data_IF_086975914060
#
_entry.id   IF_086975914060
#
_cell.length_a   1.000
_cell.length_b   1.000
_cell.length_c   1.000
_cell.angle_alpha   90.00
_cell.angle_beta   90.00
_cell.angle_gamma   90.00
#
_symmetry.space_group_name_H-M   'P 1'
#
loop_
_entity.id
_entity.type
_entity.pdbx_description
1 polymer ?
#
# COMPACT_ATOMS: atom_id res chain seq x y z
N UNK A 1 64.01 -63.79 20.67
CA UNK A 1 63.16 -64.81 21.70
C UNK A 1 62.07 -64.15 22.31
N UNK A 2 60.90 -65.09 21.60
CA UNK A 2 59.29 -64.81 21.81
C UNK A 2 58.36 -64.98 22.79
N UNK A 3 57.70 -64.47 23.18
CA UNK A 3 56.30 -65.15 24.19
C UNK A 3 55.48 -64.04 24.32
N UNK A 4 54.21 -63.66 23.76
CA UNK A 4 53.08 -64.22 24.02
C UNK A 4 52.25 -64.13 25.33
N UNK A 5 51.10 -63.48 25.32
CA UNK A 5 49.94 -63.41 24.82
C UNK A 5 48.67 -63.66 26.02
N UNK A 6 47.46 -61.95 25.99
CA UNK A 6 46.10 -62.50 25.59
C UNK A 6 45.68 -61.96 26.53
N UNK A 7 44.59 -61.38 26.52
CA UNK A 7 42.94 -61.12 27.29
C UNK A 7 42.65 -59.52 27.31
N UNK A 8 41.62 -59.11 27.55
CA UNK A 8 40.29 -59.42 26.71
C UNK A 8 39.54 -57.95 26.82
N UNK A 9 39.02 -57.21 25.55
CA UNK A 9 38.13 -56.19 25.78
C UNK A 9 36.77 -55.84 26.38
N UNK A 10 37.17 -54.04 26.76
CA UNK A 10 36.02 -53.77 26.82
C UNK A 10 35.91 -52.09 26.28
N UNK A 11 34.40 -51.77 25.81
CA UNK A 11 33.89 -50.68 25.45
C UNK A 11 34.42 -49.24 25.58
N UNK A 12 34.28 -48.32 24.24
CA UNK A 12 34.14 -47.12 24.46
C UNK A 12 33.06 -46.65 24.90
N UNK A 13 32.30 -45.94 25.76
CA UNK A 13 31.36 -44.73 25.83
C UNK A 13 31.05 -43.85 24.74
N UNK A 14 29.79 -44.18 24.02
CA UNK A 14 29.51 -43.12 23.09
C UNK A 14 28.79 -42.03 23.64
N UNK A 15 29.58 -40.98 23.47
CA UNK A 15 29.06 -39.21 23.66
C UNK A 15 28.62 -38.65 22.56
N UNK A 16 27.47 -38.55 21.90
CA UNK A 16 26.75 -38.00 20.93
C UNK A 16 26.19 -36.66 21.98
N UNK A 17 26.61 -35.55 21.89
CA UNK A 17 26.58 -34.33 21.82
C UNK A 17 25.87 -34.14 20.72
N UNK A 18 24.56 -33.19 20.88
CA UNK A 18 23.19 -32.70 19.92
C UNK A 18 24.49 -31.61 19.17
N UNK A 19 24.16 -31.49 17.92
CA UNK A 19 24.19 -30.03 17.53
C UNK A 19 23.21 -28.64 17.50
N UNK A 20 23.60 -28.37 18.54
CA UNK A 20 22.76 -26.65 18.49
C UNK A 20 22.52 -26.35 16.96
N UNK A 21 21.23 -26.48 16.52
CA UNK A 21 20.61 -26.25 15.65
C UNK A 21 20.36 -24.71 15.64
N UNK A 22 20.47 -24.32 15.02
CA UNK A 22 19.94 -22.89 14.45
C UNK A 22 19.42 -22.82 13.40
N UNK A 23 17.77 -23.35 13.91
CA UNK A 23 16.56 -23.00 12.91
C UNK A 23 15.49 -22.65 13.76
N UNK A 24 15.87 -21.33 14.38
CA UNK A 24 14.73 -20.29 14.77
C UNK A 24 14.51 -19.40 13.76
N UNK A 25 15.57 -19.37 12.91
CA UNK A 25 15.50 -18.21 11.97
C UNK A 25 14.69 -18.26 10.54
N UNK A 26 14.59 -19.52 10.25
CA UNK A 26 14.00 -19.77 8.84
C UNK A 26 12.31 -19.76 9.43
N UNK A 27 12.18 -20.49 10.48
CA UNK A 27 10.65 -20.74 10.88
C UNK A 27 9.61 -19.63 11.32
N UNK A 28 10.40 -18.22 11.43
CA UNK A 28 9.87 -17.06 11.73
C UNK A 28 10.06 -15.89 10.24
N UNK A 29 10.53 -16.68 8.95
CA UNK A 29 11.06 -15.79 8.10
C UNK A 29 9.57 -16.59 7.32
N UNK A 30 9.27 -17.72 7.38
CA UNK A 30 8.38 -18.22 6.56
C UNK A 30 6.82 -17.81 6.98
N UNK A 31 6.93 -17.39 8.46
CA UNK A 31 5.32 -16.99 9.10
C UNK A 31 4.94 -15.69 8.63
N UNK A 32 6.11 -14.82 8.72
CA UNK A 32 6.14 -13.45 8.13
C UNK A 32 5.44 -13.64 6.51
N UNK A 33 6.36 -14.10 5.86
CA UNK A 33 5.99 -14.11 4.70
C UNK A 33 4.50 -14.71 4.31
N UNK A 34 4.20 -15.82 5.16
CA UNK A 34 2.64 -16.23 4.88
C UNK A 34 1.87 -15.32 5.22
N UNK A 35 1.97 -14.01 6.15
CA UNK A 35 0.83 -12.81 6.93
C UNK A 35 1.24 -11.88 5.88
N UNK A 36 1.86 -12.02 5.07
CA UNK A 36 1.96 -10.99 3.74
C UNK A 36 1.74 -11.11 2.46
N UNK A 37 1.21 -12.39 2.72
CA UNK A 37 0.44 -13.62 1.40
C UNK A 37 -1.03 -13.56 1.90
N UNK A 38 -1.84 -13.33 3.18
CA UNK A 38 -2.75 -13.65 3.14
C UNK A 38 -2.98 -12.04 3.23
N UNK A 39 -2.54 -11.02 3.97
CA UNK A 39 -2.91 -10.05 3.76
C UNK A 39 -3.37 -9.64 2.40
N UNK A 40 -2.29 -9.56 1.39
CA UNK A 40 -2.44 -9.28 0.12
C UNK A 40 -3.44 -9.94 -0.72
N UNK A 41 -4.05 -11.46 -0.05
CA UNK A 41 -5.11 -12.12 -0.95
C UNK A 41 -6.20 -11.73 -0.25
N UNK A 42 -6.21 -10.70 1.14
CA UNK A 42 -7.57 -10.33 1.69
C UNK A 42 -7.80 -8.99 1.44
N UNK A 43 -6.75 -8.15 0.69
CA UNK A 43 -6.63 -6.99 -0.35
C UNK A 43 -7.51 -6.94 -1.39
N UNK A 44 -7.09 -8.07 -2.22
CA UNK A 44 -7.36 -8.03 -3.78
C UNK A 44 -9.15 -8.88 -3.80
N UNK A 45 -9.15 -9.72 -2.98
CA UNK A 45 -11.24 -9.91 -2.67
C UNK A 45 -11.22 -9.03 -2.40
N UNK A 46 -11.06 -7.69 -1.62
CA UNK A 46 -12.11 -6.62 -1.14
C UNK A 46 -12.48 -5.99 -2.29
N UNK A 47 -10.65 -5.44 -3.20
CA UNK A 47 -10.94 -5.03 -3.92
C UNK A 47 -12.37 -4.99 -5.17
N UNK A 48 -12.07 -6.67 -5.41
CA UNK A 48 -12.57 -7.51 -5.83
C UNK A 48 -14.48 -6.96 -6.02
N UNK A 49 -14.83 -6.90 -4.60
CA UNK A 49 -16.38 -6.62 -3.95
C UNK A 49 -16.49 -5.20 -3.91
N UNK A 50 -15.65 -4.25 -3.88
CA UNK A 50 -16.31 -3.29 -4.32
C UNK A 50 -17.00 -2.19 -5.77
N UNK A 51 -17.11 -3.60 -6.49
CA UNK A 51 -18.69 -3.51 -7.83
C UNK A 51 -19.27 -3.56 -6.86
N UNK A 52 -19.97 -4.53 -5.53
CA UNK A 52 -21.02 -4.65 -5.31
C UNK A 52 -21.93 -3.36 -4.27
N UNK A 53 -23.22 -2.57 -4.87
CA UNK A 53 -23.24 -1.17 -4.07
C UNK A 53 -23.87 -2.31 -2.76
N UNK A 54 -24.18 -3.18 -2.32
CA UNK A 54 -24.57 -3.62 -0.98
C UNK A 54 -23.09 -3.85 0.00
N UNK A 55 -22.60 -4.00 -0.63
CA UNK A 55 -20.96 -4.78 0.60
C UNK A 55 -20.30 -3.45 0.29
N UNK A 56 -20.48 -2.63 -0.41
CA UNK A 56 -19.18 -1.32 -0.70
C UNK A 56 -18.78 -0.53 0.43
N UNK A 57 -19.87 0.00 0.94
CA UNK A 57 -19.02 0.82 2.05
C UNK A 57 -18.42 -0.01 3.14
N UNK A 58 -18.66 -1.65 3.33
CA UNK A 58 -18.33 -2.26 4.98
C UNK A 58 -16.58 -2.64 4.08
N UNK A 59 -16.73 -2.72 2.82
CA UNK A 59 -15.45 -3.45 1.96
C UNK A 59 -14.58 -2.29 1.58
N UNK A 60 -15.20 -0.91 1.82
CA UNK A 60 -13.98 0.66 1.73
C UNK A 60 -13.74 0.84 3.61
N UNK A 61 -14.52 0.49 4.18
CA UNK A 61 -13.76 0.71 5.81
C UNK A 61 -12.72 -0.45 6.11
N UNK A 62 -13.44 -1.33 5.38
CA UNK A 62 -12.38 -2.40 6.14
C UNK A 62 -10.78 -2.20 5.32
N UNK A 63 -10.87 -2.41 3.92
CA UNK A 63 -9.63 -1.47 3.46
C UNK A 63 -9.00 -0.17 3.72
N UNK A 64 -9.27 0.97 4.25
CA UNK A 64 -9.29 1.99 5.34
C UNK A 64 -9.02 1.03 6.25
N UNK A 65 -8.74 0.73 7.24
CA UNK A 65 -8.69 -0.30 7.91
C UNK A 65 -7.35 -1.06 8.10
N UNK A 66 -7.07 -1.77 7.14
CA UNK A 66 -5.85 -2.20 6.39
C UNK A 66 -5.00 -1.03 6.46
N UNK A 67 -5.19 -0.26 5.69
CA UNK A 67 -4.16 1.01 5.06
C UNK A 67 -3.66 1.56 6.65
N UNK A 68 -4.29 1.40 7.47
CA UNK A 68 -4.09 2.01 8.99
C UNK A 68 -2.84 1.21 9.40
N UNK A 69 -3.63 0.20 9.51
CA UNK A 69 -2.57 -0.80 10.31
C UNK A 69 -1.36 -0.64 9.26
N UNK A 70 -1.49 -0.55 7.92
CA UNK A 70 0.13 -0.84 7.25
C UNK A 70 0.87 -1.94 7.77
N UNK A 71 2.40 -2.20 7.40
CA UNK A 71 3.39 -1.47 7.94
C UNK A 71 4.44 -0.86 6.82
N UNK A 72 5.25 -0.48 6.77
CA UNK A 72 6.10 0.56 5.66
C UNK A 72 6.41 -0.35 4.91
N UNK A 73 6.59 -1.38 4.74
CA UNK A 73 7.17 -2.65 3.89
C UNK A 73 6.15 -3.17 3.07
N UNK A 74 4.66 -3.11 3.46
CA UNK A 74 3.47 -3.22 2.94
C UNK A 74 3.46 -2.48 2.06
N UNK A 75 3.49 -1.05 2.01
CA UNK A 75 3.64 0.23 1.01
C UNK A 75 3.54 -0.37 -0.31
N UNK A 76 4.75 -1.21 -0.63
CA UNK A 76 4.88 -1.41 -2.00
C UNK A 76 3.79 -2.46 -2.44
N UNK A 77 3.73 -3.36 -1.77
CA UNK A 77 2.82 -4.68 -2.39
C UNK A 77 1.11 -4.33 -2.49
N UNK A 78 0.75 -3.50 -1.49
CA UNK A 78 -0.51 -2.61 -1.88
C UNK A 78 -0.79 -1.45 -2.71
N UNK A 79 0.27 -0.96 -3.16
CA UNK A 79 0.02 0.03 -4.41
C UNK A 79 0.34 -1.40 -5.45
N UNK A 80 0.69 -2.16 -5.75
CA UNK A 80 0.77 -2.85 -6.57
C UNK A 80 -0.57 -3.57 -6.89
N UNK A 81 -1.33 -3.62 -5.81
CA UNK A 81 -2.36 -4.17 -5.78
C UNK A 81 -3.84 -3.18 -6.39
N UNK A 82 -3.83 -2.09 -6.08
CA UNK A 82 -4.25 -0.41 -6.53
C UNK A 82 -4.17 -0.40 -7.83
N UNK A 83 -2.99 -0.22 -8.36
CA UNK A 83 -2.33 -0.69 -9.80
C UNK A 83 -3.36 -1.27 -10.73
N UNK A 84 -3.33 -2.45 -10.10
CA UNK A 84 -3.98 -3.55 -11.12
C UNK A 84 -5.54 -2.94 -10.56
N UNK A 85 -6.23 -2.79 -9.78
CA UNK A 85 -7.64 -2.39 -9.81
C UNK A 85 -8.14 -0.78 -10.31
N UNK A 86 -6.97 0.07 -10.59
CA UNK A 86 -6.70 1.28 -11.29
C UNK A 86 -7.17 0.63 -12.59
N UNK A 87 -6.77 -1.00 -13.26
CA UNK A 87 -7.10 -1.13 -14.98
C UNK A 87 -7.90 -1.60 -14.87
N UNK A 88 -8.64 -2.25 -14.08
CA UNK A 88 -9.93 -2.45 -13.89
C UNK A 88 -11.36 -2.48 -15.05
N UNK A 89 -12.05 -2.98 -15.42
CA UNK A 89 -13.11 -2.97 -16.33
C UNK A 89 -14.08 -2.14 -15.82
N UNK A 90 -14.56 -2.08 -14.44
CA UNK A 90 -15.39 -1.61 -13.88
C UNK A 90 -15.51 -0.53 -13.05
N UNK A 91 -15.49 1.19 -13.46
CA UNK A 91 -15.57 1.97 -13.19
C UNK A 91 -15.23 2.56 -11.61
N UNK A 92 -16.42 1.45 -10.74
CA UNK A 92 -16.27 1.65 -9.35
C UNK A 92 -15.27 1.48 -8.75
N UNK A 93 -14.76 0.03 -9.33
CA UNK A 93 -13.54 -0.30 -8.54
C UNK A 93 -12.04 0.72 -8.65
N UNK A 94 -12.13 1.23 -10.15
CA UNK A 94 -10.87 2.45 -11.01
C UNK A 94 -11.29 3.58 -9.52
N UNK A 95 -12.24 3.90 -9.74
CA UNK A 95 -12.58 5.19 -8.91
C UNK A 95 -12.19 5.26 -7.06
N UNK A 96 -12.96 3.95 -6.99
CA UNK A 96 -11.96 4.10 -5.64
C UNK A 96 -10.67 3.29 -5.03
N UNK A 97 -9.88 2.62 -5.85
CA UNK A 97 -8.88 2.75 -5.85
C UNK A 97 -7.75 3.60 -5.89
N UNK A 98 -8.47 4.65 -6.69
CA UNK A 98 -7.70 6.19 -7.05
C UNK A 98 -7.91 6.63 -5.70
N UNK A 99 -9.00 6.71 -5.34
CA UNK A 99 -9.31 6.95 -3.75
C UNK A 99 -8.77 6.59 -2.63
N UNK A 100 -8.42 5.29 -2.78
CA UNK A 100 -7.69 4.87 -1.64
C UNK A 100 -6.54 4.94 -1.25
N UNK A 101 -5.87 5.30 -2.80
CA UNK A 101 -4.28 5.62 -3.31
C UNK A 101 -4.02 6.78 -2.56
N UNK A 102 -4.95 7.48 -2.36
CA UNK A 102 -4.41 9.07 -1.92
C UNK A 102 -4.77 8.81 -0.04
N UNK A 103 -5.86 7.69 0.15
CA UNK A 103 -5.81 7.17 1.79
C UNK A 103 -4.53 6.63 2.28
N UNK A 104 -3.62 6.15 1.49
CA UNK A 104 -2.56 5.57 1.77
C UNK A 104 -1.63 6.21 1.59
N UNK A 105 -0.93 7.50 0.79
CA UNK A 105 -0.64 8.43 1.02
C UNK A 105 -0.74 9.49 2.06
N UNK A 106 -1.58 9.50 2.60
CA UNK A 106 -1.98 10.24 3.76
C UNK A 106 -1.71 9.77 5.62
N UNK A 107 -1.53 8.33 4.96
CA UNK A 107 -1.26 7.27 6.24
C UNK A 107 -0.10 7.04 6.32
N UNK A 108 1.02 6.59 5.45
CA UNK A 108 1.66 6.92 4.97
C UNK A 108 2.94 7.51 4.18
N UNK A 109 2.64 8.58 4.63
CA UNK A 109 3.61 9.80 3.47
C UNK A 109 4.93 9.70 3.18
N UNK A 110 5.38 8.92 4.72
CA UNK A 110 6.96 8.71 4.32
C UNK A 110 7.57 7.56 3.18
N UNK A 111 7.16 6.33 3.47
CA UNK A 111 7.09 5.50 2.64
C UNK A 111 6.29 5.57 1.36
N UNK A 112 5.13 6.35 0.86
CA UNK A 112 4.80 6.90 -0.18
C UNK A 112 5.07 7.85 -0.79
N UNK A 113 6.04 8.61 -0.52
CA UNK A 113 6.77 8.99 -0.86
C UNK A 113 7.70 9.28 -1.76
N UNK A 114 8.64 8.04 -1.36
CA UNK A 114 9.75 7.03 -2.16
C UNK A 114 9.09 6.48 -3.86
N UNK A 115 7.50 6.05 -3.85
CA UNK A 115 7.09 5.97 -4.60
C UNK A 115 6.30 7.04 -5.17
N UNK A 116 6.68 8.35 -5.00
CA UNK A 116 5.35 9.68 -5.52
C UNK A 116 5.53 9.47 -7.13
N UNK A 117 6.73 9.74 -7.52
CA UNK A 117 7.06 9.60 -9.15
C UNK A 117 5.70 8.80 -9.97
N UNK A 118 6.04 7.49 -9.49
CA UNK A 118 4.93 6.33 -10.11
C UNK A 118 3.61 6.19 -9.27
N UNK A 119 3.16 6.80 -8.74
CA UNK A 119 1.80 6.93 -8.38
C UNK A 119 0.95 8.44 -9.09
N UNK A 120 2.00 9.36 -9.08
CA UNK A 120 1.17 10.69 -10.18
C UNK A 120 1.36 9.95 -11.22
N UNK A 121 1.93 9.66 -12.21
CA UNK A 121 2.27 8.78 -13.25
C UNK A 121 0.53 7.96 -13.88
N UNK A 122 0.47 7.52 -12.71
CA UNK A 122 -0.81 6.51 -13.12
C UNK A 122 -2.01 7.21 -12.85
N UNK A 123 -2.12 8.20 -11.80
CA UNK A 123 -3.02 8.89 -11.75
C UNK A 123 -3.39 9.79 -13.05
N UNK A 124 -1.96 10.74 -13.93
CA UNK A 124 -2.17 11.52 -14.45
C UNK A 124 -2.48 10.81 -15.95
N UNK A 125 -2.05 9.32 -16.11
CA UNK A 125 -2.91 8.50 -17.15
C UNK A 125 -4.10 8.53 -17.17
N UNK A 126 -5.08 8.69 -16.31
CA UNK A 126 -6.37 8.14 -15.94
C UNK A 126 -7.18 9.72 -15.67
N UNK A 127 -6.47 11.02 -15.98
CA UNK A 127 -7.04 11.91 -15.79
C UNK A 127 -8.29 12.57 -16.47
N UNK A 128 -7.83 11.32 -17.89
CA UNK A 128 -8.84 11.29 -19.58
C UNK A 128 -9.41 10.18 -19.33
N UNK A 129 -9.78 9.69 -17.95
CA UNK A 129 -9.97 8.29 -18.63
C UNK A 129 -11.84 8.56 -18.85
N UNK A 130 -12.32 7.31 -20.14
CA UNK A 130 -13.69 7.87 -20.53
C UNK A 130 -14.40 8.03 -19.39
N UNK A 131 -14.54 7.51 -18.15
CA UNK A 131 -15.58 7.36 -17.27
C UNK A 131 -15.27 8.73 -16.34
N UNK A 132 -16.24 9.85 -16.74
CA UNK A 132 -16.10 11.13 -15.78
C UNK A 132 -15.88 11.33 -14.40
N UNK A 133 -16.49 9.78 -13.83
CA UNK A 133 -16.31 9.99 -12.17
C UNK A 133 -14.83 9.61 -11.89
N UNK A 134 -14.49 8.57 -12.34
CA UNK A 134 -12.96 8.32 -12.72
C UNK A 134 -11.98 9.52 -12.89
N UNK A 135 -11.87 9.98 -13.88
CA UNK A 135 -11.42 11.17 -13.80
C UNK A 135 -11.51 12.48 -12.61
N UNK A 136 -12.70 12.68 -12.52
CA UNK A 136 -12.94 13.31 -11.27
C UNK A 136 -12.45 12.98 -10.28
N UNK A 137 -12.43 11.74 -9.85
CA UNK A 137 -11.53 10.69 -8.65
C UNK A 137 -9.66 11.40 -8.96
N UNK A 138 -9.40 11.37 -9.98
CA UNK A 138 -8.47 11.92 -9.95
C UNK A 138 -8.20 13.24 -9.81
N UNK A 139 -8.47 13.79 -10.34
CA UNK A 139 -8.70 15.38 -9.83
C UNK A 139 -8.47 15.58 -8.26
N UNK A 140 -9.56 15.16 -7.62
CA UNK A 140 -9.84 15.00 -6.05
C UNK A 140 -7.95 14.75 -5.71
N UNK A 141 -7.98 13.68 -6.23
CA UNK A 141 -6.51 12.82 -5.37
C UNK A 141 -5.60 14.13 -5.96
N UNK A 142 -5.60 14.37 -6.90
CA UNK A 142 -4.57 14.99 -7.98
C UNK A 142 -3.89 16.64 -6.22
N UNK A 143 -5.09 17.28 -6.18
CA UNK A 143 -5.49 18.57 -5.42
C UNK A 143 -5.10 17.65 -4.04
N UNK A 144 -5.56 16.88 -3.88
CA UNK A 144 -5.41 16.11 -2.27
C UNK A 144 -3.71 15.73 -2.15
N UNK A 145 -3.46 14.95 -2.70
CA UNK A 145 -1.62 14.96 -2.85
C UNK A 145 -0.94 16.14 -3.28
N UNK A 146 -1.05 17.03 -4.12
CA UNK A 146 -0.87 18.36 -3.75
C UNK A 146 -0.36 19.25 -2.65
N UNK A 147 -1.78 19.36 -2.06
CA UNK A 147 -1.55 19.61 -0.83
C UNK A 147 -0.72 18.94 0.22
N UNK A 148 -1.02 17.73 0.53
CA UNK A 148 -0.07 16.47 1.53
C UNK A 148 1.31 16.88 1.29
N UNK A 149 1.81 16.92 -0.07
CA UNK A 149 3.30 17.06 -0.08
C UNK A 149 3.49 18.26 -0.09
N UNK A 150 3.30 19.47 -1.17
CA UNK A 150 3.43 21.27 -1.13
C UNK A 150 3.29 21.27 0.57
N UNK A 151 2.45 21.07 1.80
CA UNK A 151 2.06 21.55 2.80
C UNK A 151 3.04 21.62 3.69
N UNK A 152 3.97 20.08 3.44
CA UNK A 152 5.30 19.81 4.50
C UNK A 152 6.26 20.72 4.24
N UNK A 153 6.24 22.30 3.54
CA UNK A 153 7.75 22.47 3.60
C UNK A 153 9.09 21.94 3.85
N UNK A 154 9.66 20.97 3.63
CA UNK A 154 10.66 20.82 3.18
C UNK A 154 10.71 20.67 1.53
N UNK A 155 11.73 21.64 1.01
CA UNK A 155 12.20 22.17 -0.44
C UNK A 155 12.60 21.12 -1.06
N UNK A 156 11.99 20.08 -1.38
CA UNK A 156 12.09 19.16 -2.57
C UNK A 156 11.37 20.35 -3.63
N UNK A 157 12.59 21.03 -4.58
CA UNK A 157 11.91 21.59 -6.02
C UNK A 157 11.57 20.18 -6.83
N UNK A 158 12.05 19.46 -6.62
CA UNK A 158 11.33 17.71 -7.59
C UNK A 158 9.98 17.30 -7.22
N UNK A 159 9.86 17.43 -6.18
CA UNK A 159 8.14 17.30 -5.45
C UNK A 159 7.33 17.94 -6.48
N UNK A 160 7.69 19.21 -6.18
CA UNK A 160 6.44 20.52 -6.61
C UNK A 160 6.74 20.29 -8.21
N UNK A 161 7.78 20.28 -8.71
CA UNK A 161 7.83 19.92 -10.34
C UNK A 161 6.41 18.71 -11.10
N UNK A 162 6.39 17.60 -10.24
CA UNK A 162 5.58 16.71 -10.31
C UNK A 162 4.45 17.18 -10.31
N UNK A 163 3.68 17.96 -9.86
CA UNK A 163 2.22 18.34 -9.84
C UNK A 163 1.94 19.05 -10.59
N UNK A 164 2.75 20.03 -10.96
CA UNK A 164 3.03 21.38 -12.20
C UNK A 164 2.17 20.56 -13.83
N UNK A 165 1.96 19.77 -13.99
CA UNK A 165 1.33 19.51 -15.26
C UNK A 165 0.02 18.76 -14.98
N UNK A 166 0.03 17.80 -14.10
CA UNK A 166 -0.92 17.85 -13.53
C UNK A 166 -2.16 18.51 -12.86
N UNK A 167 -1.73 19.21 -12.49
CA UNK A 167 -2.51 20.80 -11.78
C UNK A 167 -3.25 21.61 -12.87
N UNK A 168 -1.96 21.54 -13.78
CA UNK A 168 -2.58 22.20 -14.96
C UNK A 168 -4.04 21.92 -16.04
N UNK A 169 -3.88 20.37 -15.88
CA UNK A 169 -4.66 19.79 -16.51
C UNK A 169 -6.10 19.64 -15.60
N UNK A 170 -5.64 19.74 -14.48
CA UNK A 170 -7.24 19.91 -13.66
C UNK A 170 -7.72 21.22 -13.67
N UNK A 171 -6.70 22.28 -13.56
CA UNK A 171 -7.47 23.56 -14.01
C UNK A 171 -7.97 23.73 -15.74
N UNK A 172 -6.90 23.53 -16.68
CA UNK A 172 -7.93 23.32 -18.07
C UNK A 172 -9.25 22.45 -17.94
N UNK A 173 -9.41 21.79 -17.23
CA UNK A 173 -10.63 21.14 -17.62
C UNK A 173 -11.96 21.74 -17.35
N UNK A 174 -11.07 23.01 -15.89
CA UNK A 174 -12.59 23.51 -14.98
C UNK A 174 -13.02 24.65 -15.53
N UNK A 175 -13.58 24.57 -17.13
CA UNK A 175 -13.95 26.33 -17.47
C UNK A 175 -15.32 25.88 -17.38
N UNK A 176 -16.27 24.87 -16.60
CA UNK A 176 -17.91 25.13 -16.36
C UNK A 176 -17.89 24.60 -15.10
N UNK A 177 -16.79 23.66 -14.40
CA UNK A 177 -17.32 23.04 -13.26
C UNK A 177 -16.24 23.86 -11.86
N UNK A 178 -16.08 25.00 -12.60
CA UNK A 178 -15.13 25.61 -10.78
C UNK A 178 -16.30 26.40 -10.53
N UNK A 179 -16.88 25.68 -9.21
CA UNK A 179 -17.43 26.46 -8.51
C UNK A 179 -18.08 25.10 -7.29
N UNK A 180 -18.23 23.99 -7.65
CA UNK A 180 -18.35 23.21 -6.64
C UNK A 180 -17.18 21.83 -5.94
N UNK A 181 -16.08 21.70 -6.29
CA UNK A 181 -15.35 21.25 -5.96
C UNK A 181 -14.17 21.35 -4.51
N UNK A 182 -14.85 22.62 -4.60
CA UNK A 182 -13.68 23.10 -3.37
C UNK A 182 -14.41 22.69 -1.86
N UNK A 183 -14.94 22.86 -1.90
CA UNK A 183 -16.48 22.44 -0.36
C UNK A 183 -16.08 21.16 -0.12
N UNK A 184 -15.61 19.92 -1.10
CA UNK A 184 -15.84 18.68 -0.56
C UNK A 184 -14.24 18.43 0.16
N UNK A 185 -13.16 19.18 -0.18
CA UNK A 185 -11.57 18.66 0.57
C UNK A 185 -11.76 19.06 2.20
N UNK A 186 -13.30 19.27 2.69
CA UNK A 186 -13.17 19.47 4.26
C UNK A 186 -13.87 18.29 4.45
N UNK A 187 -14.66 17.42 3.93
CA UNK A 187 -15.51 16.10 4.33
C UNK A 187 -14.73 15.22 4.65
N UNK A 188 -13.58 15.17 3.81
CA UNK A 188 -12.88 13.59 3.99
C UNK A 188 -11.52 13.83 4.98
N UNK A 189 -11.43 14.88 5.50
CA UNK A 189 -10.08 15.24 6.44
C UNK A 189 -10.36 15.48 7.88
N UNK A 190 -11.98 15.81 8.01
CA UNK A 190 -12.53 15.56 9.02
C UNK A 190 -12.84 14.18 10.29
N UNK A 191 -12.65 13.05 9.27
CA UNK A 191 -12.35 11.86 10.40
C UNK A 191 -11.33 11.19 10.75
N UNK A 192 -10.44 11.54 10.31
CA UNK A 192 -9.11 10.75 10.64
C UNK A 192 -8.38 12.36 12.38
N UNK A 193 -9.00 13.10 12.42
CA UNK A 193 -8.79 13.69 13.78
C UNK A 193 -9.58 13.24 14.84
N UNK A 194 -10.18 12.42 14.92
CA UNK A 194 -11.08 12.31 16.13
C UNK A 194 -10.24 10.71 16.56
N UNK A 195 -9.33 10.69 16.13
CA UNK A 195 -8.40 9.48 17.44
C UNK A 195 -7.14 9.91 17.47
N UNK A 196 -7.00 11.21 17.71
CA UNK A 196 -5.81 11.81 17.98
C UNK A 196 -5.90 12.49 19.00
N UNK A 197 -6.66 12.43 20.24
CA UNK A 197 -7.33 12.73 21.42
C UNK A 197 -6.95 11.78 22.41
#
# INVERSE_FOLDING_TARGET
>A
MSSQRSSKPSNPSNQSGPPRSSSASSSSSLSSHLAIIELKQRILTALLKLADRDTYQIVVEDLEKIIQALSDDGVSMLLNCLYDAMNDSKPAVKKESIRLLAVLCTARIDSAATHLNKIIAHIVKRLKDSDSQVSEACYDTVGSLSALYLKGGGGSDGVASLFVKPLFEVMGENNKAAQGGAAMCMALGGRLFIWRI
#
